data_IF_800179082273
#
_entry.id   IF_800179082273
#
_cell.length_a   1.000
_cell.length_b   1.000
_cell.length_c   1.000
_cell.angle_alpha   90.00
_cell.angle_beta   90.00
_cell.angle_gamma   90.00
#
_symmetry.space_group_name_H-M   'P 1'
#
loop_
_entity.id
_entity.type
_entity.pdbx_description
1 polymer ?
#
# COMPACT_ATOMS: atom_id res chain seq x y z
N UNK A 1 12.58 -43.06 -54.50
CA UNK A 1 12.12 -43.43 -52.90
C UNK A 1 12.49 -42.04 -52.06
N UNK A 2 11.71 -41.53 -51.35
CA UNK A 2 11.73 -41.03 -50.11
C UNK A 2 12.46 -40.58 -49.07
N UNK A 3 13.42 -39.80 -48.58
CA UNK A 3 13.94 -39.71 -47.77
C UNK A 3 14.02 -38.70 -46.63
N UNK A 4 13.03 -38.67 -45.76
CA UNK A 4 12.07 -37.70 -44.90
C UNK A 4 13.25 -37.86 -43.99
N UNK A 5 13.73 -36.58 -43.51
CA UNK A 5 14.16 -35.26 -42.47
C UNK A 5 13.45 -35.19 -41.23
N UNK A 6 14.26 -35.95 -40.00
CA UNK A 6 13.48 -35.75 -38.80
C UNK A 6 13.94 -34.80 -38.59
N UNK A 7 13.46 -33.54 -37.98
CA UNK A 7 13.66 -32.79 -37.49
C UNK A 7 13.27 -32.50 -35.86
N UNK A 8 13.70 -33.16 -34.76
CA UNK A 8 13.60 -32.83 -33.05
C UNK A 8 13.35 -31.91 -32.99
N UNK A 9 12.53 -30.70 -32.96
CA UNK A 9 12.03 -29.16 -32.44
C UNK A 9 12.19 -29.91 -30.74
N UNK A 10 13.14 -29.54 -29.55
CA UNK A 10 12.73 -29.43 -28.35
C UNK A 10 12.21 -28.61 -28.03
N UNK A 11 10.64 -27.77 -28.09
CA UNK A 11 9.92 -27.37 -27.10
C UNK A 11 10.24 -26.71 -25.44
N UNK A 12 11.52 -26.07 -25.52
CA UNK A 12 11.10 -25.44 -23.86
C UNK A 12 9.94 -24.69 -23.71
N UNK A 13 9.23 -25.19 -22.67
CA UNK A 13 8.08 -24.66 -22.41
C UNK A 13 8.77 -23.97 -20.57
N UNK A 14 8.69 -22.52 -21.66
CA UNK A 14 9.15 -21.69 -20.14
C UNK A 14 7.67 -21.64 -18.95
N UNK A 15 7.60 -22.02 -17.91
CA UNK A 15 6.40 -21.74 -17.27
C UNK A 15 6.54 -20.36 -16.06
N UNK A 16 5.41 -19.99 -16.26
CA UNK A 16 6.09 -18.88 -15.46
C UNK A 16 5.80 -19.16 -13.91
N UNK A 17 6.74 -18.43 -13.64
CA UNK A 17 6.73 -18.54 -11.77
C UNK A 17 6.06 -17.25 -11.18
N UNK A 18 5.22 -17.52 -10.98
CA UNK A 18 4.35 -16.85 -9.64
C UNK A 18 5.46 -17.37 -8.47
N UNK A 19 6.36 -15.78 -8.56
CA UNK A 19 6.76 -15.85 -6.96
C UNK A 19 5.76 -15.85 -5.74
N UNK A 20 5.63 -16.39 -4.76
CA UNK A 20 4.41 -16.45 -3.83
C UNK A 20 4.90 -15.23 -2.73
N UNK A 21 3.89 -14.43 -2.38
CA UNK A 21 4.12 -13.41 -1.53
C UNK A 21 5.04 -14.01 -0.42
N UNK A 22 5.74 -12.90 0.08
CA UNK A 22 6.51 -13.37 1.45
C UNK A 22 5.54 -13.54 2.80
N UNK A 23 5.42 -14.33 3.20
CA UNK A 23 5.14 -15.10 4.61
C UNK A 23 5.89 -14.96 5.98
N UNK A 24 5.08 -14.57 6.75
CA UNK A 24 5.22 -14.46 8.29
C UNK A 24 6.15 -12.80 8.36
N UNK A 25 6.11 -12.64 9.40
CA UNK A 25 6.60 -11.11 10.12
C UNK A 25 7.63 -11.29 9.82
N UNK A 26 9.07 -11.66 9.82
CA UNK A 26 10.48 -11.86 9.80
C UNK A 26 10.92 -11.08 8.07
N UNK A 27 9.74 -11.67 7.20
CA UNK A 27 10.14 -11.24 5.89
C UNK A 27 10.10 -9.99 5.37
N UNK A 28 9.49 -8.98 6.03
CA UNK A 28 9.21 -7.76 5.56
C UNK A 28 11.10 -7.27 5.64
N UNK A 29 11.32 -5.92 4.43
CA UNK A 29 12.62 -5.71 4.28
C UNK A 29 13.17 -4.97 5.14
N UNK A 30 12.32 -4.65 6.29
CA UNK A 30 12.84 -3.45 7.48
C UNK A 30 12.18 -4.09 8.71
N UNK A 31 12.09 -3.41 9.41
CA UNK A 31 11.83 -3.95 10.81
C UNK A 31 10.49 -2.88 11.18
N UNK A 32 9.67 -3.74 11.34
CA UNK A 32 8.54 -3.46 11.56
C UNK A 32 7.30 -3.27 12.90
N UNK A 33 8.06 -4.07 13.99
CA UNK A 33 7.13 -4.38 15.31
C UNK A 33 6.44 -2.75 15.70
N UNK A 34 6.84 -2.31 15.41
CA UNK A 34 6.44 -0.98 16.23
C UNK A 34 5.05 -0.22 15.62
N UNK A 35 5.05 -0.43 14.11
CA UNK A 35 4.27 -0.16 13.27
C UNK A 35 3.01 -1.10 13.14
N UNK A 36 3.38 -2.59 13.32
CA UNK A 36 2.48 -3.69 13.47
C UNK A 36 1.66 -3.36 15.04
N UNK A 37 2.19 -2.95 16.01
CA UNK A 37 1.89 -2.73 17.26
C UNK A 37 0.57 -1.89 17.46
N UNK A 38 1.38 -0.24 16.65
CA UNK A 38 -0.04 0.85 16.60
C UNK A 38 -1.03 0.00 15.51
N UNK A 39 -0.55 -0.43 14.60
CA UNK A 39 -2.03 -1.06 13.87
C UNK A 39 -2.97 -1.77 14.11
N UNK A 40 -2.29 -2.32 15.75
CA UNK A 40 -3.69 -3.55 16.23
C UNK A 40 -4.33 -2.18 17.53
N UNK A 41 -4.28 -1.30 17.41
CA UNK A 41 -4.85 -0.48 18.42
C UNK A 41 -5.34 0.50 17.72
N UNK A 42 -6.18 0.81 16.50
CA UNK A 42 -5.90 2.29 15.89
C UNK A 42 -7.50 2.38 16.29
N UNK A 43 -7.31 3.96 16.37
CA UNK A 43 -8.16 4.94 16.97
C UNK A 43 -9.16 5.61 15.40
N UNK A 44 -10.76 5.48 15.62
CA UNK A 44 -11.17 5.62 14.55
C UNK A 44 -11.20 7.17 14.32
N UNK A 45 -10.79 8.02 13.50
CA UNK A 45 -10.84 9.59 13.06
C UNK A 45 -12.12 9.66 12.50
N UNK A 46 -12.85 11.10 12.58
CA UNK A 46 -13.73 11.06 11.48
C UNK A 46 -13.24 11.61 10.21
N UNK A 47 -14.21 11.63 9.11
CA UNK A 47 -13.42 11.99 7.80
C UNK A 47 -12.92 13.42 7.86
N UNK A 48 -13.58 14.07 8.23
CA UNK A 48 -13.74 15.61 7.81
C UNK A 48 -12.39 16.77 8.32
N UNK A 49 -12.07 15.44 9.13
CA UNK A 49 -10.42 16.50 9.83
C UNK A 49 -9.03 16.24 9.26
N UNK A 50 -8.27 17.00 9.12
CA UNK A 50 -7.07 17.04 8.42
C UNK A 50 -6.02 15.94 9.87
N UNK A 51 -5.89 14.99 9.28
CA UNK A 51 -4.84 14.02 10.82
C UNK A 51 -3.11 14.66 10.55
N UNK A 52 -2.55 14.13 11.81
CA UNK A 52 -1.25 15.03 12.05
C UNK A 52 0.05 13.98 12.04
N UNK A 53 0.48 13.90 10.75
CA UNK A 53 1.33 13.03 10.22
C UNK A 53 2.26 12.63 11.42
N UNK A 54 2.76 13.48 12.08
CA UNK A 54 3.69 13.24 13.74
C UNK A 54 2.61 12.58 14.21
N UNK A 55 2.02 12.67 14.58
CA UNK A 55 1.28 12.35 15.96
C UNK A 55 1.27 10.25 15.80
N UNK A 56 2.20 9.64 14.80
CA UNK A 56 2.45 8.37 15.54
C UNK A 56 1.32 7.44 16.22
N UNK A 57 -0.09 7.73 15.97
CA UNK A 57 -0.91 7.11 16.29
C UNK A 57 -1.38 6.45 14.51
N UNK A 58 -1.79 5.43 15.29
CA UNK A 58 -2.66 4.60 13.67
C UNK A 58 -4.28 5.38 14.00
N UNK A 59 -4.56 5.12 12.70
CA UNK A 59 -6.54 5.47 12.68
C UNK A 59 -6.60 3.90 11.69
N UNK A 60 -7.82 3.90 12.07
CA UNK A 60 -8.97 2.82 10.90
C UNK A 60 -9.74 3.96 10.49
N UNK A 61 -9.36 4.06 8.67
CA UNK A 61 -10.46 4.63 8.36
C UNK A 61 -11.19 3.41 7.20
N UNK A 62 -12.63 3.95 7.35
CA UNK A 62 -13.46 3.35 6.82
C UNK A 62 -13.68 3.72 5.27
N UNK A 63 -13.37 2.80 4.01
CA UNK A 63 -13.04 2.29 3.24
C UNK A 63 -14.64 2.50 2.14
N UNK A 64 -15.26 2.90 1.05
CA UNK A 64 -16.64 2.97 0.51
C UNK A 64 -16.25 2.12 -0.83
N UNK A 65 -17.24 1.37 -1.17
CA UNK A 65 -17.06 0.10 -2.41
C UNK A 65 -16.18 1.29 -3.84
N UNK A 66 -15.71 0.55 -4.59
CA UNK A 66 -14.41 1.25 -5.37
C UNK A 66 -15.35 2.33 -6.36
N UNK A 67 -16.93 2.21 -6.66
CA UNK A 67 -17.37 2.64 -7.98
C UNK A 67 -17.84 4.22 -6.86
N UNK A 68 -17.28 4.34 -6.01
CA UNK A 68 -18.42 5.07 -5.03
C UNK A 68 -17.22 5.86 -4.21
N UNK A 69 -15.79 5.42 -3.61
CA UNK A 69 -15.25 6.11 -3.26
C UNK A 69 -14.96 7.55 -3.88
N UNK A 70 -14.64 7.95 -4.65
CA UNK A 70 -14.84 9.45 -5.87
C UNK A 70 -13.52 10.03 -4.63
N UNK A 71 -11.88 8.84 -5.25
CA UNK A 71 -11.03 9.68 -5.23
C UNK A 71 -10.48 10.53 -5.53
N UNK A 72 -9.68 11.24 -4.76
CA UNK A 72 -9.41 13.13 -4.70
C UNK A 72 -8.58 13.63 -6.43
N UNK A 73 -8.07 12.22 -6.54
CA UNK A 73 -6.87 11.95 -7.85
C UNK A 73 -6.84 10.51 -8.42
N UNK A 74 -6.91 10.20 -9.82
CA UNK A 74 -6.89 8.96 -10.67
C UNK A 74 -6.00 7.90 -9.77
N UNK A 75 -6.23 6.81 -9.07
CA UNK A 75 -4.82 5.85 -8.85
C UNK A 75 -4.13 5.48 -9.75
N UNK A 76 -2.70 5.32 -9.35
CA UNK A 76 -1.93 4.86 -10.23
C UNK A 76 -2.49 3.24 -11.03
N UNK A 77 -2.91 2.97 -10.14
CA UNK A 77 -3.43 1.16 -10.38
C UNK A 77 -5.08 0.85 -10.07
N UNK A 78 -5.63 0.47 -10.64
CA UNK A 78 -7.30 -0.13 -10.97
C UNK A 78 -7.16 -1.34 -10.02
N UNK A 79 -8.34 -1.51 -9.14
CA UNK A 79 -8.27 -2.66 -8.81
C UNK A 79 -8.12 -3.95 -9.59
N UNK A 80 -7.58 -4.94 -9.06
CA UNK A 80 -7.05 -6.11 -9.60
C UNK A 80 -8.39 -7.29 -9.67
N UNK A 81 -9.18 -6.87 -8.36
CA UNK A 81 -9.68 -8.24 -8.08
C UNK A 81 -11.30 -7.34 -7.53
N UNK A 82 -12.45 -8.16 -7.84
CA UNK A 82 -14.08 -7.34 -7.23
C UNK A 82 -14.68 -8.23 -5.98
N UNK A 83 -15.16 -8.14 -5.31
CA UNK A 83 -15.17 -6.53 -4.92
C UNK A 83 -14.26 -5.79 -4.12
N UNK A 84 -14.06 -4.44 -4.29
CA UNK A 84 -13.01 -3.81 -4.22
C UNK A 84 -13.27 -2.59 -3.35
N UNK A 85 -12.57 -2.44 -2.40
CA UNK A 85 -13.13 -0.62 -1.39
C UNK A 85 -11.96 -0.05 -1.62
N UNK A 86 -12.03 1.70 -1.63
CA UNK A 86 -11.24 2.74 -1.55
C UNK A 86 -11.53 3.49 -1.21
N UNK A 87 -10.97 4.59 -0.51
CA UNK A 87 -11.14 6.05 0.39
C UNK A 87 -9.65 6.38 0.42
N UNK A 88 -9.62 8.03 1.36
CA UNK A 88 -8.70 8.34 1.57
C UNK A 88 -8.50 9.23 2.76
N UNK A 89 -7.48 9.97 3.23
CA UNK A 89 -7.33 10.84 4.75
C UNK A 89 -6.27 11.71 3.79
N UNK A 90 -6.81 13.06 4.55
CA UNK A 90 -6.39 14.12 4.51
C UNK A 90 -5.39 14.28 5.88
N UNK A 91 -3.75 15.35 5.48
CA UNK A 91 -3.01 14.69 6.19
C UNK A 91 -2.55 16.86 5.98
N UNK A 92 -2.27 17.26 7.47
CA UNK A 92 -1.92 18.34 7.27
C UNK A 92 -0.30 18.39 7.28
N UNK A 93 0.23 20.10 6.51
CA UNK A 93 1.38 19.96 6.44
C UNK A 93 2.17 19.72 7.71
N UNK A 94 3.59 19.55 7.38
CA UNK A 94 4.52 19.64 8.63
C UNK A 94 5.63 20.51 8.34
N UNK A 95 6.41 20.76 9.64
CA UNK A 95 7.57 21.78 9.26
C UNK A 95 8.79 20.35 8.59
N UNK A 96 9.39 21.33 8.22
CA UNK A 96 10.50 20.29 6.80
C UNK A 96 9.87 18.91 5.93
N UNK A 97 11.14 18.66 5.31
CA UNK A 97 10.85 17.44 4.37
C UNK A 97 11.04 16.25 4.88
N UNK A 98 10.96 14.93 5.35
CA UNK A 98 11.40 13.76 5.66
C UNK A 98 10.93 12.79 4.97
N UNK A 99 11.45 11.64 5.38
CA UNK A 99 11.31 10.16 5.06
C UNK A 99 10.24 9.75 6.07
N UNK A 100 9.17 9.07 5.41
CA UNK A 100 8.01 8.78 6.37
C UNK A 100 7.59 7.24 5.94
N UNK A 101 7.43 6.33 6.49
CA UNK A 101 6.95 4.72 6.36
C UNK A 101 5.44 5.03 6.71
N UNK A 102 4.35 4.65 5.38
CA UNK A 102 3.17 4.47 5.65
C UNK A 102 2.70 3.20 5.43
N UNK A 103 2.32 2.43 6.85
CA UNK A 103 2.56 1.20 6.83
C UNK A 103 0.32 0.93 7.34
N UNK A 104 -0.30 -0.41 6.75
CA UNK A 104 -1.21 -0.72 6.20
C UNK A 104 -2.01 -2.18 7.06
N UNK A 105 -2.41 -2.74 7.43
CA UNK A 105 -3.06 -3.47 8.44
C UNK A 105 -3.05 -4.42 7.03
N UNK A 106 -3.78 -4.00 5.93
CA UNK A 106 -4.47 -4.77 4.66
C UNK A 106 -3.32 -4.55 3.19
N UNK A 107 -4.14 -5.39 2.66
CA UNK A 107 -3.62 -5.46 1.20
C UNK A 107 -4.09 -4.37 0.62
N UNK A 108 -3.58 -2.62 0.20
CA UNK A 108 -4.33 -1.65 -0.71
C UNK A 108 -2.54 -1.42 -1.47
N UNK A 109 -3.49 -0.60 -2.76
CA UNK A 109 -2.35 0.42 -3.15
C UNK A 109 -2.51 1.80 -2.60
N UNK A 110 -1.44 2.31 -2.51
CA UNK A 110 -0.99 3.46 -1.96
C UNK A 110 -0.97 4.71 -2.95
N UNK A 111 -1.80 5.28 -3.03
CA UNK A 111 -1.09 6.86 -3.61
C UNK A 111 -1.11 7.77 -2.55
N UNK A 112 0.02 8.74 -2.79
CA UNK A 112 0.29 9.70 -2.10
C UNK A 112 0.28 11.30 -2.83
N UNK A 113 -0.57 12.36 -2.74
CA UNK A 113 -0.77 13.22 -3.31
C UNK A 113 -0.46 14.55 -3.11
N UNK A 114 0.66 14.69 -2.91
CA UNK A 114 1.33 16.38 -2.52
C UNK A 114 1.07 17.11 -3.67
N UNK A 115 0.88 18.21 -3.58
CA UNK A 115 0.66 19.60 -4.15
C UNK A 115 0.49 19.16 -5.82
N UNK A 116 -1.02 18.07 -6.25
CA UNK A 116 -1.58 18.11 -7.33
C UNK A 116 -0.85 16.96 -8.07
N UNK A 117 0.65 16.46 -7.12
CA UNK A 117 1.16 15.43 -7.82
C UNK A 117 1.26 14.05 -6.96
N UNK A 118 1.07 12.76 -7.89
CA UNK A 118 1.54 11.61 -7.08
C UNK A 118 2.79 11.49 -6.90
N UNK A 119 3.07 11.44 -5.71
CA UNK A 119 4.80 11.10 -5.13
C UNK A 119 5.20 9.46 -5.58
N UNK A 120 6.18 9.85 -6.15
CA UNK A 120 7.18 8.66 -6.36
C UNK A 120 7.30 7.69 -4.87
N UNK A 121 7.10 6.00 -4.51
CA UNK A 121 7.51 5.63 -3.81
C UNK A 121 9.29 5.37 -3.58
N UNK A 122 9.78 5.46 -2.74
CA UNK A 122 10.92 5.64 -2.69
C UNK A 122 11.22 3.71 -2.32
N UNK A 123 10.39 2.79 -1.59
CA UNK A 123 10.79 1.65 -1.54
C UNK A 123 9.50 0.74 -0.84
N UNK A 124 9.10 0.01 -1.01
CA UNK A 124 8.03 -1.16 -0.42
C UNK A 124 8.38 -2.27 0.30
N UNK A 125 7.68 -2.53 0.75
CA UNK A 125 7.32 -4.04 1.65
C UNK A 125 6.81 -4.44 1.90
N UNK A 126 6.03 -6.06 1.56
CA UNK A 126 4.85 -6.40 2.49
C UNK A 126 5.08 -7.58 2.61
N UNK A 127 4.27 -8.76 3.46
CA UNK A 127 4.54 -9.84 3.73
C UNK A 127 2.77 -10.93 3.97
N UNK A 128 2.50 -11.75 3.90
CA UNK A 128 0.87 -12.17 4.23
C UNK A 128 1.62 -12.77 5.53
N UNK A 129 0.55 -13.31 6.68
CA UNK A 129 0.68 -14.36 7.41
C UNK A 129 1.25 -13.78 8.68
N UNK A 130 1.43 -12.02 9.01
CA UNK A 130 1.65 -11.15 9.75
C UNK A 130 0.38 -10.33 10.34
N UNK A 131 -0.19 -11.20 11.48
CA UNK A 131 -1.21 -9.92 11.91
C UNK A 131 -0.84 -8.45 12.17
N UNK A 132 -2.30 -8.00 12.09
CA UNK A 132 -2.33 -6.80 12.00
C UNK A 132 -0.96 -5.69 11.41
N UNK A 133 -0.13 -6.32 10.09
CA UNK A 133 0.28 -5.18 8.93
C UNK A 133 0.24 -6.21 8.17
N UNK A 134 0.50 -5.33 6.80
CA UNK A 134 0.51 -6.18 5.19
C UNK A 134 1.67 -5.44 4.35
N UNK A 135 1.60 -4.43 4.84
CA UNK A 135 2.11 -3.62 3.69
C UNK A 135 2.84 -2.51 4.76
N UNK A 136 4.20 -2.13 3.88
CA UNK A 136 4.79 -0.70 4.33
C UNK A 136 5.18 0.01 3.11
N UNK A 137 5.06 1.54 3.14
CA UNK A 137 6.01 1.65 2.19
C UNK A 137 6.30 3.34 2.55
N UNK A 138 7.97 3.58 1.84
CA UNK A 138 8.63 4.71 2.44
C UNK A 138 8.11 5.48 1.69
N UNK A 139 8.09 7.07 1.75
CA UNK A 139 7.95 8.02 0.88
C UNK A 139 8.60 9.40 1.38
N UNK A 140 9.17 10.13 0.43
CA UNK A 140 9.61 11.56 1.10
C UNK A 140 8.42 12.52 0.93
N UNK A 141 7.93 13.16 2.09
CA UNK A 141 7.01 13.96 2.39
C UNK A 141 7.82 15.27 2.28
N UNK A 142 7.05 16.39 1.36
CA UNK A 142 7.43 17.05 1.80
C UNK A 142 6.33 18.25 2.92
N UNK A 143 6.91 19.64 3.25
CA UNK A 143 6.02 20.27 4.39
C UNK A 143 4.86 20.71 4.23
N UNK A 144 4.08 20.76 2.74
CA UNK A 144 2.86 21.05 2.47
C UNK A 144 1.67 19.88 2.73
N UNK A 145 0.16 19.82 2.72
CA UNK A 145 -0.63 19.03 3.54
C UNK A 145 -0.20 17.69 2.19
N UNK A 146 -0.98 16.73 2.59
CA UNK A 146 -1.24 15.44 1.48
C UNK A 146 -2.23 14.75 1.47
N UNK A 147 -2.71 14.25 0.53
CA UNK A 147 -3.97 12.89 0.39
C UNK A 147 -3.32 11.88 0.69
N UNK A 148 -3.25 11.41 1.19
CA UNK A 148 -3.38 9.66 1.17
C UNK A 148 -4.70 8.89 1.03
N UNK A 149 -4.45 8.03 -0.42
CA UNK A 149 -5.24 7.39 -1.36
C UNK A 149 -5.21 5.53 -1.71
N UNK A 150 -6.09 4.77 -0.94
CA UNK A 150 -6.01 3.73 -0.72
C UNK A 150 -7.29 3.27 -1.50
N UNK A 151 -6.44 2.00 -3.25
CA UNK A 151 -7.22 1.61 -3.37
C UNK A 151 -7.02 0.07 -3.68
N UNK A 152 -7.57 -1.07 -4.29
CA UNK A 152 -7.70 -2.55 -4.30
C UNK A 152 -7.41 -3.16 -2.56
N UNK A 153 -8.32 -2.48 -1.94
CA UNK A 153 -8.02 -2.88 -0.64
C UNK A 153 -9.42 -4.43 -0.61
N UNK A 154 -9.20 -5.07 0.30
CA UNK A 154 -9.95 -6.19 0.61
C UNK A 154 -11.23 -5.96 1.52
N UNK A 155 -11.55 -5.07 2.06
CA UNK A 155 -12.37 -4.75 3.16
C UNK A 155 -12.44 -3.15 3.24
N UNK A 156 -14.11 -3.15 3.91
CA UNK A 156 -14.49 -1.72 3.86
C UNK A 156 -13.59 -1.15 5.08
N UNK A 157 -12.62 -1.57 5.53
CA UNK A 157 -12.29 -0.55 6.32
C UNK A 157 -10.47 -0.98 6.19
N UNK A 158 -9.66 0.11 6.85
CA UNK A 158 -7.75 -0.51 7.08
C UNK A 158 -7.79 0.38 8.22
N UNK A 159 -6.50 0.04 8.94
CA UNK A 159 -5.96 0.51 9.79
C UNK A 159 -4.78 0.59 8.95
N UNK A 160 -4.49 2.33 9.41
CA UNK A 160 -3.31 3.40 8.52
C UNK A 160 -2.24 3.64 10.04
N UNK A 161 -0.83 3.91 9.39
CA UNK A 161 0.20 4.45 10.58
C UNK A 161 1.07 5.04 9.57
N UNK A 162 1.65 6.72 10.09
CA UNK A 162 2.62 7.17 9.60
C UNK A 162 3.50 7.18 10.39
N UNK A 163 5.08 6.67 10.26
CA UNK A 163 5.72 6.90 10.93
C UNK A 163 6.94 7.19 10.39
N UNK A 164 8.08 8.34 10.99
CA UNK A 164 9.74 8.14 10.05
C UNK A 164 10.16 6.73 9.90
N UNK A 165 10.33 6.97 8.44
CA UNK A 165 11.42 5.92 7.95
C UNK A 165 13.23 7.07 7.46
N UNK A 166 13.47 5.80 7.86
CA UNK A 166 15.15 5.53 6.91
C UNK A 166 14.87 6.04 5.12
#
# INVERSE_FOLDING_TARGET
>A
MRSSLLVLAASLIALPASAAEPSGCDKFAWPLEKERKLLGEPKAVPASDALDRNSGQAVRLELQPWPDAKLPAPPEREPKKMPSWAGFARFAGASGVGRYKISLSEGAWIDVVQDANALKPLAFTGATDCSNIRKSVKFELGPGPFTLQLSDAPSPEIAIVITPGE
#
